data_IF_240093272768
#
_entry.id   IF_240093272768
#
_cell.length_a   1.000
_cell.length_b   1.000
_cell.length_c   1.000
_cell.angle_alpha   90.00
_cell.angle_beta   90.00
_cell.angle_gamma   90.00
#
_symmetry.space_group_name_H-M   'P 1'
#
loop_
_entity.id
_entity.type
_entity.pdbx_description
1 polymer ?
#
# COMPACT_ATOMS: atom_id res chain seq x y z
N UNK A 1 16.61 18.39 -28.70
CA UNK A 1 16.58 17.02 -27.52
C UNK A 1 15.13 16.91 -27.63
N UNK A 2 13.99 16.48 -27.68
CA UNK A 2 12.78 16.26 -27.30
C UNK A 2 12.52 16.46 -26.15
N UNK A 3 11.28 17.32 -25.68
CA UNK A 3 10.79 17.50 -24.31
C UNK A 3 10.00 16.68 -23.72
N UNK A 4 10.65 15.96 -22.86
CA UNK A 4 9.45 14.68 -22.59
C UNK A 4 8.26 15.97 -21.85
N UNK A 5 7.09 15.15 -22.00
CA UNK A 5 5.84 16.02 -21.19
C UNK A 5 5.59 15.51 -20.11
N UNK A 6 4.85 16.42 -19.55
CA UNK A 6 4.44 16.21 -17.64
C UNK A 6 3.70 15.25 -17.58
N UNK A 7 3.04 14.13 -17.05
CA UNK A 7 2.60 13.32 -16.53
C UNK A 7 1.43 13.51 -15.91
N UNK A 8 0.26 15.21 -16.53
CA UNK A 8 -0.55 15.85 -15.31
C UNK A 8 -1.85 14.61 -14.97
N UNK A 9 -1.75 14.46 -14.05
CA UNK A 9 -2.72 13.50 -13.39
C UNK A 9 -2.60 12.00 -13.48
N UNK A 10 -1.38 11.72 -13.88
CA UNK A 10 -0.88 10.44 -13.94
C UNK A 10 -0.24 10.32 -12.71
N UNK A 11 -0.99 8.89 -11.90
CA UNK A 11 -0.61 8.09 -10.41
C UNK A 11 0.36 6.90 -10.87
N UNK A 12 0.12 6.32 -12.10
CA UNK A 12 0.72 5.22 -12.53
C UNK A 12 1.89 5.12 -13.41
N UNK A 13 3.27 4.61 -12.32
CA UNK A 13 4.10 4.63 -13.08
C UNK A 13 4.14 3.73 -13.63
N UNK A 14 3.91 2.49 -14.17
CA UNK A 14 4.38 1.92 -15.35
C UNK A 14 3.29 2.70 -16.69
N UNK A 15 2.44 3.66 -17.02
CA UNK A 15 1.83 4.48 -17.77
C UNK A 15 2.80 5.59 -18.58
N UNK A 16 3.41 6.43 -17.18
CA UNK A 16 4.53 7.17 -17.25
C UNK A 16 5.62 6.65 -17.97
N UNK A 17 6.32 5.69 -17.80
CA UNK A 17 7.44 4.97 -17.92
C UNK A 17 7.45 4.37 -19.59
N UNK A 18 6.07 3.69 -19.79
CA UNK A 18 5.60 3.61 -21.19
C UNK A 18 5.70 4.01 -22.20
N UNK A 19 4.40 5.32 -21.61
CA UNK A 19 4.48 6.51 -22.65
C UNK A 19 5.46 7.90 -22.78
N UNK A 20 6.93 7.39 -22.30
CA UNK A 20 8.04 8.17 -21.46
C UNK A 20 7.81 9.41 -21.52
N UNK A 21 6.94 9.90 -20.81
CA UNK A 21 6.75 11.12 -19.83
C UNK A 21 7.96 11.34 -19.12
N UNK A 22 7.64 12.87 -18.82
CA UNK A 22 8.66 13.27 -17.82
C UNK A 22 8.37 12.30 -16.27
N UNK A 23 9.78 11.47 -15.80
CA UNK A 23 9.72 11.50 -14.05
C UNK A 23 10.80 11.67 -13.38
N UNK A 24 10.50 12.63 -12.16
CA UNK A 24 11.07 12.90 -11.33
C UNK A 24 11.52 11.57 -10.33
N UNK A 25 12.85 11.49 -10.74
CA UNK A 25 13.49 9.95 -9.99
C UNK A 25 14.05 10.00 -8.48
N UNK A 26 13.11 9.18 -8.25
CA UNK A 26 12.87 8.68 -6.81
C UNK A 26 13.20 7.37 -5.66
N UNK A 27 13.77 6.93 -7.16
CA UNK A 27 13.88 5.56 -6.94
C UNK A 27 14.76 4.79 -5.67
N UNK A 28 16.13 5.43 -5.59
CA UNK A 28 17.02 5.45 -4.67
C UNK A 28 16.77 5.43 -3.76
N UNK A 29 15.37 5.69 -3.12
CA UNK A 29 15.14 5.81 -1.53
C UNK A 29 14.05 4.60 -1.47
N UNK A 30 13.55 3.77 -2.54
CA UNK A 30 12.76 2.69 -2.80
C UNK A 30 13.80 1.83 -2.18
N UNK A 31 15.07 1.73 -2.88
CA UNK A 31 16.41 0.85 -3.15
C UNK A 31 16.80 0.76 -1.10
N UNK A 32 17.46 1.74 -0.61
CA UNK A 32 17.11 2.30 0.64
C UNK A 32 16.29 1.81 1.51
N UNK A 33 14.92 1.71 1.47
CA UNK A 33 13.88 1.27 2.68
C UNK A 33 13.73 -0.22 2.21
N UNK A 34 14.22 -0.92 1.07
CA UNK A 34 13.82 -2.42 0.75
C UNK A 34 15.18 -3.01 0.97
N UNK A 35 16.71 -2.34 1.43
CA UNK A 35 17.66 -2.62 1.87
C UNK A 35 18.22 -2.56 3.30
N UNK A 36 16.68 -2.41 4.48
CA UNK A 36 17.09 -2.28 5.57
C UNK A 36 16.51 -3.65 6.03
N UNK A 37 16.75 -3.85 7.16
CA UNK A 37 16.51 -4.36 8.57
C UNK A 37 14.86 -4.24 8.96
N UNK A 38 14.24 -2.75 8.72
CA UNK A 38 12.44 -2.65 8.73
C UNK A 38 11.99 -3.10 7.62
N UNK A 39 10.78 -2.89 7.82
CA UNK A 39 9.70 -4.41 7.69
C UNK A 39 8.62 -3.11 7.08
N UNK A 40 8.09 -2.58 7.93
CA UNK A 40 7.18 -1.51 8.02
C UNK A 40 7.88 -0.28 8.11
N UNK A 41 7.00 0.46 7.07
CA UNK A 41 7.30 2.22 6.79
C UNK A 41 6.21 2.86 5.87
N UNK A 42 6.35 3.89 6.52
CA UNK A 42 4.75 4.68 6.63
C UNK A 42 5.45 6.06 5.82
N UNK A 43 4.82 6.84 5.01
CA UNK A 43 4.93 8.21 4.51
C UNK A 43 3.45 8.68 4.86
N UNK A 44 3.77 10.00 5.72
CA UNK A 44 2.77 11.09 5.76
C UNK A 44 2.80 12.25 4.82
N UNK A 45 2.63 12.72 3.89
CA UNK A 45 2.83 13.87 3.30
C UNK A 45 1.33 14.64 2.71
N UNK A 46 0.88 15.79 2.35
CA UNK A 46 0.13 16.63 1.86
C UNK A 46 -0.45 15.83 0.77
N UNK A 47 -1.55 16.11 0.67
CA UNK A 47 -2.25 15.79 -1.16
C UNK A 47 -1.34 16.23 -2.09
N UNK A 48 -1.19 15.78 -3.12
CA UNK A 48 -0.55 16.05 -4.75
C UNK A 48 1.10 16.26 -4.28
N UNK A 49 1.52 15.04 -3.12
CA UNK A 49 2.95 15.10 -3.08
C UNK A 49 3.47 13.96 -3.63
N UNK A 50 2.82 12.87 -4.41
CA UNK A 50 3.15 11.65 -5.32
C UNK A 50 3.07 10.98 -4.80
N UNK A 51 2.55 10.42 -3.42
CA UNK A 51 2.04 9.21 -2.32
C UNK A 51 1.94 8.27 -3.65
N UNK A 52 1.10 8.52 -4.39
CA UNK A 52 0.23 7.54 -5.10
C UNK A 52 1.31 6.61 -6.03
N UNK A 53 2.05 7.75 -6.42
CA UNK A 53 2.72 7.55 -7.43
C UNK A 53 3.89 6.40 -7.12
N UNK A 54 4.55 6.44 -5.58
CA UNK A 54 5.44 5.96 -5.47
C UNK A 54 5.32 5.09 -4.98
N UNK A 55 3.77 4.91 -4.61
CA UNK A 55 3.25 3.12 -3.75
C UNK A 55 3.39 2.49 -5.07
N UNK A 56 2.89 3.31 -6.57
CA UNK A 56 2.73 2.53 -7.94
C UNK A 56 4.16 1.78 -8.39
N UNK A 57 5.29 2.96 -7.86
CA UNK A 57 6.64 2.65 -8.33
C UNK A 57 6.78 1.64 -7.18
N UNK A 58 6.75 1.18 -6.22
CA UNK A 58 7.16 0.34 -5.44
C UNK A 58 6.56 -0.79 -5.93
N UNK A 59 5.36 -1.00 -6.09
CA UNK A 59 4.69 -2.02 -6.86
C UNK A 59 5.40 -2.53 -7.65
N UNK A 60 5.87 -1.80 -9.07
CA UNK A 60 6.19 -2.14 -10.01
C UNK A 60 7.95 -2.71 -9.53
N UNK A 61 8.56 -2.47 -8.43
CA UNK A 61 9.42 -2.56 -8.37
C UNK A 61 9.40 -4.05 -7.76
N UNK A 62 8.43 -4.62 -6.73
CA UNK A 62 8.38 -5.50 -6.09
C UNK A 62 7.48 -6.74 -6.55
N UNK A 63 7.00 -6.65 -7.75
CA UNK A 63 6.38 -7.43 -9.05
C UNK A 63 7.99 -7.57 -10.11
N UNK A 64 8.72 -7.26 -10.24
CA UNK A 64 10.04 -7.35 -10.70
C UNK A 64 10.26 -6.91 -12.30
N UNK A 65 9.82 -5.82 -12.13
CA UNK A 65 9.04 -5.18 -13.62
C UNK A 65 10.61 -4.11 -14.20
N UNK A 66 11.33 -5.00 -14.38
CA UNK A 66 13.27 -4.23 -14.10
C UNK A 66 13.03 -3.22 -15.35
N UNK A 67 12.70 -3.45 -16.36
CA UNK A 67 12.77 -3.06 -17.46
C UNK A 67 11.75 -1.31 -17.42
N UNK A 68 10.80 -1.11 -16.41
CA UNK A 68 10.35 -0.02 -16.46
C UNK A 68 11.28 1.04 -15.46
N UNK A 69 12.19 0.70 -14.94
CA UNK A 69 13.53 1.23 -14.29
C UNK A 69 14.74 1.69 -14.65
N UNK A 70 15.02 1.07 -16.51
CA UNK A 70 15.84 1.37 -17.18
C UNK A 70 15.78 3.06 -17.01
N UNK A 71 17.31 3.41 -16.61
CA UNK A 71 18.02 4.98 -17.03
C UNK A 71 17.91 5.37 -15.34
N UNK A 72 16.89 4.70 -13.97
CA UNK A 72 16.78 5.29 -13.09
C UNK A 72 17.91 4.99 -12.32
N UNK A 73 18.35 5.68 -11.44
CA UNK A 73 19.23 5.39 -9.97
C UNK A 73 19.22 3.98 -9.70
N UNK A 74 17.55 3.23 -9.52
CA UNK A 74 17.79 1.91 -8.70
C UNK A 74 18.10 0.91 -9.72
N UNK A 75 18.46 1.19 -11.08
CA UNK A 75 18.82 0.15 -12.00
C UNK A 75 20.34 -0.31 -12.18
N UNK A 76 21.09 1.31 -11.09
CA UNK A 76 22.09 0.73 -10.80
C UNK A 76 22.66 0.35 -9.59
N UNK A 77 21.86 0.24 -8.78
CA UNK A 77 21.72 -0.24 -7.32
C UNK A 77 21.06 -1.69 -7.14
N UNK A 78 19.64 -2.04 -7.73
CA UNK A 78 19.38 -3.72 -7.73
C UNK A 78 20.13 -4.52 -8.27
N UNK A 79 20.45 -5.57 -7.87
CA UNK A 79 20.93 -6.25 -8.75
C UNK A 79 20.10 -7.87 -8.77
N UNK A 80 19.52 -7.90 -7.96
CA UNK A 80 18.62 -9.46 -8.06
C UNK A 80 17.16 -9.02 -8.72
N UNK A 81 17.15 -8.34 -8.61
CA UNK A 81 14.85 -7.61 -8.79
C UNK A 81 14.09 -8.83 -9.05
N UNK A 82 14.25 -9.40 -7.94
CA UNK A 82 13.36 -10.67 -6.96
C UNK A 82 11.93 -10.13 -7.01
N UNK A 83 11.03 -10.91 -7.72
CA UNK A 83 9.88 -10.52 -7.73
C UNK A 83 9.13 -11.28 -6.72
N UNK A 84 7.90 -10.75 -6.00
CA UNK A 84 7.43 -11.04 -4.74
C UNK A 84 5.91 -10.70 -4.86
N UNK A 85 5.19 -10.98 -4.53
CA UNK A 85 3.12 -10.83 -4.59
C UNK A 85 3.07 -9.56 -3.97
N UNK A 86 2.64 -9.02 -4.61
CA UNK A 86 2.30 -7.58 -4.03
C UNK A 86 0.61 -7.22 -3.97
N UNK A 87 0.20 -7.17 -2.67
CA UNK A 87 -1.14 -6.83 -2.16
C UNK A 87 -0.97 -5.09 -2.55
N UNK A 88 -1.99 -4.38 -3.00
CA UNK A 88 -2.36 -3.64 -3.37
C UNK A 88 -3.69 -2.74 -2.65
N UNK A 89 -4.03 -2.06 -1.83
CA UNK A 89 -5.10 -1.54 -1.04
C UNK A 89 -4.83 -0.35 -1.21
N UNK A 90 -5.54 0.36 -2.16
CA UNK A 90 -6.21 1.72 -2.13
C UNK A 90 -7.36 2.26 -1.43
N UNK A 91 -7.54 3.27 -0.03
CA UNK A 91 -8.29 3.56 0.36
C UNK A 91 -8.88 4.99 0.18
N UNK A 92 -8.87 5.36 -0.94
CA UNK A 92 -9.30 6.94 -1.39
C UNK A 92 -10.39 6.83 -1.77
N UNK A 93 -11.18 5.54 -2.06
CA UNK A 93 -12.39 5.26 -2.32
C UNK A 93 -13.86 5.69 -1.74
N UNK A 94 -14.58 6.54 -2.23
CA UNK A 94 -15.52 6.67 -1.35
C UNK A 94 -15.59 7.21 -0.16
N UNK A 95 -17.07 7.30 0.18
CA UNK A 95 -16.90 8.49 1.47
C UNK A 95 -17.95 7.06 2.50
N UNK A 96 -17.54 7.20 3.73
CA UNK A 96 -17.29 6.07 4.65
C UNK A 96 -17.91 6.66 6.01
N UNK A 97 -19.41 7.11 6.04
CA UNK A 97 -20.36 7.94 7.36
C UNK A 97 -20.62 6.70 8.33
N UNK A 98 -20.93 5.68 7.94
CA UNK A 98 -21.33 4.35 8.86
C UNK A 98 -20.39 3.15 8.78
N UNK A 99 -20.38 2.54 9.58
CA UNK A 99 -19.57 1.32 9.59
C UNK A 99 -19.83 0.14 8.71
N UNK A 100 -20.97 0.14 8.30
CA UNK A 100 -21.23 -1.20 7.21
C UNK A 100 -20.70 -0.54 5.96
N UNK A 101 -21.31 0.72 5.82
CA UNK A 101 -20.31 1.25 4.46
C UNK A 101 -19.03 0.92 4.24
N UNK A 102 -18.27 1.31 5.33
CA UNK A 102 -16.65 1.06 5.59
C UNK A 102 -16.39 -0.64 5.36
N UNK A 103 -17.18 -1.14 5.80
CA UNK A 103 -17.10 -2.98 5.97
C UNK A 103 -17.27 -3.44 4.65
N UNK A 104 -18.16 -2.97 4.13
CA UNK A 104 -18.61 -3.46 2.75
C UNK A 104 -17.57 -2.45 1.72
N UNK A 105 -16.65 -1.73 1.62
CA UNK A 105 -15.79 -0.79 0.99
C UNK A 105 -14.40 -1.63 1.22
N UNK A 106 -14.28 -2.15 2.35
CA UNK A 106 -12.84 -3.51 2.98
C UNK A 106 -12.84 -4.66 2.41
N UNK A 107 -14.36 -5.25 1.98
CA UNK A 107 -14.66 -6.28 1.42
C UNK A 107 -14.16 -6.36 -0.17
N UNK A 108 -15.10 -4.83 -0.67
CA UNK A 108 -14.64 -5.00 -1.86
C UNK A 108 -12.62 -5.25 -2.20
N UNK A 109 -12.29 -4.11 -1.30
CA UNK A 109 -10.57 -3.99 -1.79
C UNK A 109 -9.91 -5.23 -1.72
N UNK A 110 -9.89 -6.23 -0.71
CA UNK A 110 -9.74 -7.10 -0.33
C UNK A 110 -10.80 -8.23 -1.63
N UNK A 111 -11.54 -8.38 -2.04
CA UNK A 111 -12.11 -8.92 -3.24
C UNK A 111 -11.11 -9.00 -4.20
N UNK A 112 -11.01 -7.61 -4.98
CA UNK A 112 -10.00 -7.21 -5.85
C UNK A 112 -8.90 -7.90 -6.01
N UNK A 113 -7.71 -7.65 -4.60
CA UNK A 113 -6.77 -8.50 -4.34
C UNK A 113 -6.62 -10.09 -4.64
N UNK A 114 -8.22 -10.87 -4.00
CA UNK A 114 -8.19 -12.20 -3.87
C UNK A 114 -8.72 -12.62 -5.23
N UNK A 115 -9.25 -11.94 -6.02
CA UNK A 115 -9.51 -11.95 -7.55
C UNK A 115 -7.94 -11.97 -8.90
N UNK A 116 -7.03 -11.08 -8.26
CA UNK A 116 -5.67 -11.01 -8.62
C UNK A 116 -4.89 -12.45 -8.22
N UNK A 117 -5.32 -13.12 -7.29
CA UNK A 117 -4.64 -14.63 -7.20
C UNK A 117 -5.46 -15.67 -7.04
N UNK A 118 -6.43 -15.74 -7.76
CA UNK A 118 -7.46 -16.91 -7.58
C UNK A 118 -8.20 -17.27 -6.58
N UNK A 119 -8.31 -16.25 -5.53
CA UNK A 119 -8.38 -16.63 -4.24
C UNK A 119 -10.10 -16.33 -3.97
N UNK A 120 -11.00 -17.43 -3.70
CA UNK A 120 -12.08 -17.21 -3.22
C UNK A 120 -12.36 -17.38 -1.81
N UNK A 121 -13.11 -16.62 -1.13
CA UNK A 121 -13.31 -16.33 0.06
C UNK A 121 -14.74 -15.96 0.22
N UNK A 122 -15.72 -16.04 0.98
CA UNK A 122 -16.67 -16.09 1.36
C UNK A 122 -16.84 -15.14 2.97
N UNK A 123 -15.74 -14.85 3.76
CA UNK A 123 -15.54 -14.64 4.74
C UNK A 123 -16.37 -12.86 5.21
N UNK A 124 -17.64 -12.77 6.20
CA UNK A 124 -18.06 -11.47 5.97
C UNK A 124 -17.12 -10.33 7.11
N UNK A 125 -15.98 -10.98 7.43
CA UNK A 125 -14.89 -10.54 8.36
C UNK A 125 -14.03 -10.13 7.77
N UNK A 126 -13.55 -8.72 7.40
CA UNK A 126 -12.01 -8.17 6.63
C UNK A 126 -10.75 -8.46 7.35
N UNK A 127 -10.78 -8.52 8.42
CA UNK A 127 -9.71 -8.89 9.07
C UNK A 127 -9.41 -10.61 8.64
N UNK A 128 -10.29 -10.85 8.90
CA UNK A 128 -10.08 -12.57 8.66
C UNK A 128 -10.04 -12.82 6.96
N UNK A 129 -10.86 -12.39 6.15
CA UNK A 129 -10.39 -12.49 4.62
C UNK A 129 -8.81 -11.33 4.84
N UNK A 130 -8.48 -10.76 5.30
CA UNK A 130 -7.05 -10.02 5.21
C UNK A 130 -5.91 -10.90 5.39
N UNK A 131 -6.10 -11.70 7.01
CA UNK A 131 -4.86 -12.26 7.19
C UNK A 131 -5.18 -13.90 6.54
N UNK A 132 -6.41 -14.20 5.86
CA UNK A 132 -6.50 -15.31 5.07
C UNK A 132 -5.79 -15.01 3.43
N UNK A 133 -6.38 -14.09 3.09
CA UNK A 133 -5.40 -13.53 1.90
C UNK A 133 -3.85 -13.18 1.60
N UNK A 134 -3.32 -12.95 2.71
CA UNK A 134 -1.81 -12.78 2.69
C UNK A 134 -1.24 -14.39 3.21
N UNK A 135 -1.98 -15.32 3.81
CA UNK A 135 -1.24 -16.37 4.24
C UNK A 135 -1.37 -17.23 2.95
N UNK A 136 -2.83 -17.46 2.13
CA UNK A 136 -3.19 -17.98 0.74
C UNK A 136 -1.73 -17.87 -0.18
N UNK A 137 -1.72 -16.44 -0.48
CA UNK A 137 -0.98 -15.57 -1.52
C UNK A 137 0.72 -16.45 -1.02
N UNK A 138 1.08 -16.33 -0.09
CA UNK A 138 2.80 -16.67 0.70
C UNK A 138 2.39 -18.12 0.60
N UNK A 139 1.74 -19.25 0.59
CA UNK A 139 1.45 -20.26 0.53
C UNK A 139 1.54 -20.86 -0.93
N UNK A 140 1.04 -20.33 -1.66
CA UNK A 140 0.63 -20.76 -3.64
C UNK A 140 1.52 -19.91 -4.21
N UNK A 141 2.87 -18.93 -3.83
CA UNK A 141 3.80 -18.27 -4.24
C UNK A 141 5.28 -18.81 -3.83
N UNK A 142 5.29 -19.12 -2.42
CA UNK A 142 6.04 -19.66 -1.69
C UNK A 142 7.13 -18.77 -1.66
N UNK A 143 6.74 -17.51 -1.77
CA UNK A 143 7.91 -16.20 -1.50
C UNK A 143 6.91 -14.73 -0.45
N UNK A 144 7.56 -14.29 0.35
CA UNK A 144 6.77 -13.46 0.87
C UNK A 144 6.29 -12.19 0.29
N UNK A 145 4.87 -12.24 1.01
CA UNK A 145 3.77 -10.96 0.40
C UNK A 145 4.46 -9.34 1.02
N UNK A 146 4.32 -8.58 -0.20
CA UNK A 146 4.55 -7.16 0.03
C UNK A 146 3.54 -6.93 0.26
N UNK A 147 2.38 -5.72 0.98
CA UNK A 147 1.70 -4.90 1.24
C UNK A 147 2.06 -3.71 1.05
N UNK A 148 1.06 -2.81 0.12
CA UNK A 148 1.32 -1.47 -0.15
C UNK A 148 -0.38 -0.95 0.52
N UNK A 149 -0.54 -0.45 1.02
CA UNK A 149 -1.66 0.85 1.93
C UNK A 149 -1.84 2.48 1.19
N UNK A 150 -2.53 2.78 0.46
CA UNK A 150 -2.16 4.21 0.06
C UNK A 150 -3.70 4.84 0.72
N UNK A 151 -3.48 5.85 1.04
CA UNK A 151 -4.90 6.54 2.22
C UNK A 151 -4.75 6.53 3.27
N UNK A 152 -4.39 5.25 3.74
CA UNK A 152 -4.67 4.35 5.05
C UNK A 152 -5.72 5.36 6.11
N UNK A 153 -5.49 6.62 6.11
CA UNK A 153 -6.06 7.37 7.05
C UNK A 153 -7.95 8.35 6.32
N UNK A 154 -7.57 7.68 4.93
CA UNK A 154 -9.28 8.28 4.15
C UNK A 154 -10.34 8.21 4.44
N UNK A 155 -10.64 6.99 5.73
CA UNK A 155 -11.85 6.79 5.96
C UNK A 155 -11.92 7.43 7.37
N UNK A 156 -11.00 8.15 7.98
CA UNK A 156 -11.81 8.47 8.94
C UNK A 156 -11.41 10.48 8.74
N UNK A 157 -10.83 10.28 7.78
CA UNK A 157 -11.18 12.31 7.56
C UNK A 157 -11.90 12.63 7.46
N UNK A 158 -12.97 11.98 6.37
CA UNK A 158 -14.41 12.08 6.57
C UNK A 158 -15.47 12.70 8.21
N UNK A 159 -14.95 11.76 8.75
CA UNK A 159 -15.84 11.98 9.86
C UNK A 159 -15.28 12.28 11.20
N UNK A 160 -13.83 13.07 11.02
CA UNK A 160 -13.09 13.28 11.72
C UNK A 160 -13.72 14.90 12.63
N UNK A 161 -14.78 15.18 12.73
CA UNK A 161 -15.56 15.99 13.18
C UNK A 161 -17.02 15.51 14.13
N UNK A 162 -16.94 13.83 13.92
CA UNK A 162 -18.16 13.21 14.48
C UNK A 162 -17.43 12.39 14.87
N UNK A 163 -17.12 12.66 16.81
CA UNK A 163 -16.37 11.80 17.43
C UNK A 163 -17.22 10.64 17.97
N UNK A 164 -18.42 10.34 18.14
CA UNK A 164 -19.17 8.84 17.97
C UNK A 164 -18.40 8.07 16.69
N UNK A 165 -18.74 8.74 15.50
CA UNK A 165 -18.40 7.51 14.42
C UNK A 165 -17.42 7.93 14.06
N UNK A 166 -16.29 8.56 14.15
CA UNK A 166 -14.52 8.37 14.49
C UNK A 166 -14.45 7.56 15.34
N UNK A 167 -14.72 7.09 16.10
CA UNK A 167 -14.76 5.64 16.92
C UNK A 167 -14.74 4.50 16.75
N UNK A 168 -15.96 4.35 16.24
CA UNK A 168 -16.75 3.16 15.29
C UNK A 168 -15.62 2.71 14.48
N UNK A 169 -15.24 4.10 13.34
CA UNK A 169 -14.57 3.57 12.48
C UNK A 169 -13.18 3.40 12.50
N UNK A 170 -12.37 4.26 13.41
CA UNK A 170 -10.89 3.46 14.47
C UNK A 170 -11.14 2.54 14.40
N UNK A 171 -12.21 2.35 15.55
CA UNK A 171 -12.31 0.78 15.33
C UNK A 171 -12.06 -0.80 14.45
N UNK A 172 -12.66 -0.25 13.30
CA UNK A 172 -12.98 -1.14 12.11
C UNK A 172 -11.72 -0.83 11.68
N UNK A 173 -10.98 0.17 10.99
CA UNK A 173 -9.50 0.31 10.30
C UNK A 173 -8.51 -0.38 11.44
N UNK A 174 -8.85 -0.45 12.96
CA UNK A 174 -7.71 -1.18 13.38
C UNK A 174 -7.74 -3.03 13.58
N UNK A 175 -9.22 -3.43 13.80
CA UNK A 175 -8.93 -4.65 13.08
C UNK A 175 -8.68 -4.90 11.61
N UNK A 176 -8.56 -4.11 10.63
CA UNK A 176 -8.41 -4.55 9.61
C UNK A 176 -6.95 -4.29 9.35
N UNK A 177 -6.16 -3.88 10.20
CA UNK A 177 -4.85 -3.54 10.27
C UNK A 177 -3.91 -4.92 11.25
N UNK A 178 -4.82 -5.04 11.99
CA UNK A 178 -4.52 -6.12 12.76
C UNK A 178 -3.65 -7.64 12.41
N UNK A 179 -4.35 -7.88 11.27
CA UNK A 179 -3.16 -9.31 10.86
C UNK A 179 -2.31 -9.05 10.25
N UNK A 180 -1.72 -7.54 9.63
CA UNK A 180 -0.44 -7.49 9.84
C UNK A 180 0.54 -7.84 10.54
N UNK A 181 0.35 -7.92 11.89
CA UNK A 181 0.88 -7.96 12.62
C UNK A 181 1.20 -9.48 13.05
N UNK A 182 -0.34 -10.58 13.07
CA UNK A 182 -0.11 -11.49 12.90
C UNK A 182 0.91 -12.62 11.51
N UNK A 183 0.46 -11.83 10.46
CA UNK A 183 1.22 -12.19 9.40
C UNK A 183 2.73 -11.86 9.13
N UNK A 184 3.54 -11.42 10.26
CA UNK A 184 4.93 -11.28 10.36
C UNK A 184 5.61 -11.63 9.46
N UNK A 185 5.85 -13.01 9.58
CA UNK A 185 7.22 -13.94 9.29
C UNK A 185 6.28 -14.08 8.02
N UNK A 186 5.39 -13.91 7.16
CA UNK A 186 4.81 -13.98 6.04
C UNK A 186 5.35 -12.79 5.02
N UNK A 187 5.76 -12.31 4.99
CA UNK A 187 5.54 -10.26 5.24
C UNK A 187 6.76 -10.09 4.42
N UNK A 188 7.47 -9.45 3.67
CA UNK A 188 8.84 -9.34 2.79
C UNK A 188 8.23 -7.85 3.12
N UNK A 189 7.46 -6.44 2.97
CA UNK A 189 7.63 -5.42 3.48
C UNK A 189 5.97 -4.67 3.39
N UNK A 190 5.98 -3.84 4.11
CA UNK A 190 4.72 -3.10 4.48
C UNK A 190 4.89 -1.48 3.91
N UNK A 191 4.39 -0.72 3.49
CA UNK A 191 4.60 0.35 3.33
C UNK A 191 3.26 0.96 3.31
N UNK A 192 2.78 1.88 4.26
CA UNK A 192 1.68 2.55 4.30
C UNK A 192 1.68 4.11 3.94
N UNK A 193 0.90 4.70 3.29
CA UNK A 193 0.55 6.50 2.88
C UNK A 193 -0.27 6.96 3.58
N UNK A 194 -0.07 8.07 3.92
CA UNK A 194 -1.87 9.04 4.13
C UNK A 194 -1.42 10.68 4.29
N UNK A 195 -2.31 11.26 4.85
CA UNK A 195 -2.20 12.95 5.23
C UNK A 195 -1.91 13.05 6.34
N UNK A 196 -2.58 12.32 7.37
CA UNK A 196 -2.44 12.34 8.82
C UNK A 196 -1.23 11.70 9.21
N UNK A 197 -0.52 12.41 10.87
CA UNK A 197 0.76 11.57 10.91
C UNK A 197 -0.08 10.75 12.37
N UNK A 198 1.08 9.52 11.86
CA UNK A 198 0.45 7.92 12.65
C UNK A 198 0.13 7.93 13.84
N UNK A 199 1.00 8.97 14.90
CA UNK A 199 0.73 9.29 16.23
C UNK A 199 -1.00 9.53 16.39
N UNK A 200 -1.52 10.22 15.56
CA UNK A 200 -2.73 11.05 15.76
C UNK A 200 -4.35 9.95 15.99
N UNK A 201 -3.93 8.81 14.98
CA UNK A 201 -5.14 8.14 15.01
C UNK A 201 -4.93 7.09 15.72
N UNK A 202 -4.34 6.12 16.36
CA UNK A 202 -4.35 5.77 16.83
C UNK A 202 -4.22 3.81 16.40
N UNK A 203 -4.63 3.86 15.15
CA UNK A 203 -4.85 2.56 14.79
C UNK A 203 -3.63 1.56 14.68
N UNK A 204 -2.41 1.57 14.47
CA UNK A 204 -1.56 0.93 14.69
C UNK A 204 -0.66 1.10 16.04
N UNK A 205 -1.22 1.12 17.21
CA UNK A 205 -0.55 1.04 18.16
C UNK A 205 0.20 -0.16 18.69
N UNK A 206 -0.09 -1.38 17.64
CA UNK A 206 0.06 -2.89 17.77
C UNK A 206 1.30 -3.02 16.83
N UNK A 207 1.83 -1.93 16.27
CA UNK A 207 2.93 -2.15 15.03
C UNK A 207 3.80 -0.97 15.74
N UNK A 208 4.51 -1.99 16.60
CA UNK A 208 5.85 -1.52 17.36
C UNK A 208 6.93 -0.94 16.55
N UNK A 209 7.36 -1.06 15.65
CA UNK A 209 8.36 -1.10 14.61
C UNK A 209 7.94 -0.38 13.18
N UNK A 210 7.13 0.57 13.19
CA UNK A 210 7.08 1.42 11.94
C UNK A 210 8.31 2.89 11.65
N UNK A 211 8.99 2.38 10.57
CA UNK A 211 9.77 3.31 10.40
C UNK A 211 8.87 4.85 9.50
N UNK A 212 9.35 6.14 10.11
CA UNK A 212 8.49 7.09 9.44
C UNK A 212 9.54 7.53 8.65
N UNK A 213 9.22 7.69 7.21
CA UNK A 213 9.76 8.03 5.96
C UNK A 213 9.44 9.42 5.21
#
# INVERSE_FOLDING_TARGET
MATKLYPIGMQTFSEIREEDFLYVDKTEYIYRMTHTSGKYFFLARPRRFGKSLLVSTMQSYFEGKKELFKGLAIEKLEKEWTEYPVLHFSLAGGKHMEKDQLVRYLLYILKVNEEKFGIVNDSPDPNVRMLNLIKTVYEQTGQKVVVLIDEYDAPLLDVVHEDTSLDILREVMRNFYSPLKDSDRMLRFVFLTGITKFSQLSIFSELNNITNV
#
